data_IF_667797857106
#
_entry.id   IF_667797857106
#
_cell.length_a   1.000
_cell.length_b   1.000
_cell.length_c   1.000
_cell.angle_alpha   90.00
_cell.angle_beta   90.00
_cell.angle_gamma   90.00
#
_symmetry.space_group_name_H-M   'P 1'
#
loop_
_entity.id
_entity.type
_entity.pdbx_description
1 polymer ?
#
# COMPACT_ATOMS: atom_id res chain seq x y z
N UNK A 1 -22.69 14.61 7.41
CA UNK A 1 -21.51 13.44 7.32
C UNK A 1 -22.66 12.01 7.71
N UNK A 2 -22.46 11.16 6.75
CA UNK A 2 -23.79 10.39 6.73
C UNK A 2 -23.10 9.73 8.13
N UNK A 3 -23.76 8.46 8.45
CA UNK A 3 -24.04 8.14 9.83
C UNK A 3 -22.81 7.25 9.94
N UNK A 4 -22.76 6.50 8.46
CA UNK A 4 -21.55 5.12 8.02
C UNK A 4 -19.97 6.11 8.27
N UNK A 5 -20.45 6.80 7.70
CA UNK A 5 -18.77 7.71 7.23
C UNK A 5 -18.40 8.15 8.87
N UNK A 6 -19.17 8.63 9.74
CA UNK A 6 -19.04 8.98 11.48
C UNK A 6 -18.34 7.80 12.26
N UNK A 7 -19.06 6.75 12.00
CA UNK A 7 -19.16 5.50 12.65
C UNK A 7 -17.41 4.56 11.98
N UNK A 8 -16.84 4.84 10.85
CA UNK A 8 -15.90 4.42 9.94
C UNK A 8 -14.82 5.13 10.31
N UNK A 9 -14.73 6.41 10.70
CA UNK A 9 -13.79 7.32 11.23
C UNK A 9 -13.89 7.35 12.79
N UNK A 10 -14.62 6.94 13.39
CA UNK A 10 -14.68 6.94 14.80
C UNK A 10 -14.01 5.56 15.42
N UNK A 11 -14.33 4.57 14.62
CA UNK A 11 -13.41 3.23 14.64
C UNK A 11 -11.54 2.95 14.29
N UNK A 12 -11.61 4.31 13.08
CA UNK A 12 -10.57 4.33 13.07
C UNK A 12 -9.51 4.35 13.77
N UNK A 13 -10.20 6.16 14.38
CA UNK A 13 -9.41 6.74 15.78
C UNK A 13 -9.63 6.14 16.82
N UNK A 14 -10.26 5.04 17.12
CA UNK A 14 -9.90 4.41 18.19
C UNK A 14 -9.06 3.13 18.10
N UNK A 15 -9.06 2.44 17.12
CA UNK A 15 -8.22 1.68 16.54
C UNK A 15 -6.72 2.15 16.87
N UNK A 16 -6.30 3.23 16.17
CA UNK A 16 -5.41 4.76 15.91
C UNK A 16 -4.87 4.70 17.60
N UNK A 17 -5.76 5.17 18.45
CA UNK A 17 -5.38 5.70 19.77
C UNK A 17 -4.95 4.20 20.38
N UNK A 18 -5.87 3.27 20.27
CA UNK A 18 -5.44 2.00 21.09
C UNK A 18 -3.99 1.42 20.94
N UNK A 19 -3.62 1.59 19.46
CA UNK A 19 -2.40 1.10 19.12
C UNK A 19 -1.04 1.63 19.66
N UNK A 20 -1.60 3.20 19.45
CA UNK A 20 -0.77 4.20 19.80
C UNK A 20 -0.44 3.85 21.40
N UNK A 21 -1.60 3.70 22.31
CA UNK A 21 -1.05 3.16 23.61
C UNK A 21 -0.61 2.39 23.81
N UNK A 22 -0.78 0.93 23.33
CA UNK A 22 0.27 -0.21 23.11
C UNK A 22 1.45 -0.12 23.10
N UNK A 23 2.20 0.75 22.16
CA UNK A 23 3.36 0.99 21.59
C UNK A 23 3.64 1.59 22.58
N UNK A 24 3.46 2.63 23.04
CA UNK A 24 4.19 3.82 24.29
C UNK A 24 3.66 3.18 25.54
N UNK A 25 2.66 2.77 25.82
CA UNK A 25 2.42 2.34 27.65
C UNK A 25 3.48 2.31 28.11
N UNK A 26 4.83 1.68 27.66
CA UNK A 26 5.89 1.14 28.72
C UNK A 26 7.08 1.81 28.35
N UNK A 27 7.07 2.97 27.44
CA UNK A 27 7.79 4.29 27.59
C UNK A 27 7.71 5.30 28.27
N UNK A 28 8.44 6.19 29.30
CA UNK A 28 8.07 7.31 29.45
C UNK A 28 8.21 8.43 28.71
N UNK A 29 7.56 9.10 28.25
CA UNK A 29 7.21 10.60 27.67
C UNK A 29 8.65 11.04 27.53
N UNK A 30 9.35 11.30 28.72
CA UNK A 30 10.55 11.78 28.91
C UNK A 30 11.25 10.96 28.10
N UNK A 31 11.73 10.45 28.79
CA UNK A 31 12.61 9.07 28.07
C UNK A 31 12.73 9.22 26.34
N UNK A 32 11.51 8.88 25.54
CA UNK A 32 11.17 9.06 24.55
C UNK A 32 11.49 10.72 23.80
N UNK A 33 11.03 11.71 24.67
CA UNK A 33 11.95 13.28 23.91
C UNK A 33 13.66 12.59 24.17
N UNK A 34 14.04 12.66 24.79
CA UNK A 34 15.31 12.63 25.54
C UNK A 34 16.06 11.49 24.50
N UNK A 35 15.39 10.37 23.80
CA UNK A 35 16.09 9.61 23.07
C UNK A 35 16.14 10.41 21.44
N UNK A 36 14.89 11.01 21.13
CA UNK A 36 14.44 11.67 19.92
C UNK A 36 15.27 12.35 19.73
N UNK A 37 15.88 13.68 20.70
CA UNK A 37 16.67 14.49 20.51
C UNK A 37 18.60 13.85 20.85
N UNK A 38 18.38 12.78 20.85
CA UNK A 38 19.52 11.92 20.53
C UNK A 38 20.52 11.51 19.28
N UNK A 39 19.27 11.62 18.57
CA UNK A 39 18.83 11.04 17.03
C UNK A 39 20.44 11.91 16.73
N UNK A 40 20.97 11.31 15.29
CA UNK A 40 22.03 11.96 14.63
C UNK A 40 21.89 12.18 13.42
N UNK A 41 21.56 13.54 13.40
CA UNK A 41 20.53 14.41 12.37
C UNK A 41 21.23 13.98 11.33
N UNK A 42 22.80 13.58 10.53
CA UNK A 42 23.32 13.48 9.26
C UNK A 42 22.73 12.52 8.76
N UNK A 43 22.40 11.45 9.59
CA UNK A 43 21.76 9.75 8.74
C UNK A 43 20.46 10.05 8.77
N UNK A 44 19.24 11.05 8.94
CA UNK A 44 18.39 11.38 8.72
C UNK A 44 18.59 11.88 7.05
N UNK A 45 19.53 12.78 6.42
CA UNK A 45 19.37 13.40 5.44
C UNK A 45 19.56 12.34 4.03
N UNK A 46 20.57 11.21 4.26
CA UNK A 46 20.83 10.08 3.21
C UNK A 46 18.83 9.15 3.23
N UNK A 47 18.89 9.28 4.94
CA UNK A 47 17.42 8.18 4.58
C UNK A 47 16.81 9.01 3.78
N UNK A 48 16.28 10.60 4.01
CA UNK A 48 15.34 11.06 3.75
C UNK A 48 15.18 10.68 1.64
N UNK A 49 16.62 11.05 1.58
CA UNK A 49 17.36 10.89 0.22
C UNK A 49 16.50 9.69 -0.64
N UNK A 50 16.88 8.81 0.00
CA UNK A 50 16.65 7.72 -0.36
C UNK A 50 14.89 7.24 -0.61
N UNK A 51 14.44 7.32 0.36
CA UNK A 51 12.86 7.58 0.04
C UNK A 51 12.76 8.80 -1.02
N UNK A 52 13.21 9.76 -1.68
CA UNK A 52 12.73 10.59 -2.53
C UNK A 52 12.93 10.06 -3.65
N UNK A 53 14.17 9.34 -3.75
CA UNK A 53 14.64 8.57 -4.59
C UNK A 53 14.00 7.14 -5.38
N UNK A 54 12.82 6.15 -4.20
CA UNK A 54 12.29 5.17 -4.24
C UNK A 54 11.10 5.94 -4.88
N UNK A 55 10.89 6.72 -4.67
CA UNK A 55 9.22 7.20 -5.21
C UNK A 55 9.34 8.37 -6.62
N UNK A 56 10.68 8.47 -6.71
CA UNK A 56 10.78 9.10 -8.06
C UNK A 56 11.07 6.97 -9.32
N UNK A 57 11.56 6.36 -8.70
CA UNK A 57 11.44 4.89 -9.03
C UNK A 57 9.65 4.51 -9.06
N UNK A 58 9.24 4.51 -8.41
CA UNK A 58 7.45 4.18 -8.36
C UNK A 58 6.85 5.19 -9.10
N UNK A 59 7.03 6.37 -10.14
CA UNK A 59 7.07 7.08 -10.60
C UNK A 59 7.35 6.76 -12.47
N UNK A 60 8.51 6.38 -12.19
CA UNK A 60 8.94 5.45 -13.83
C UNK A 60 8.41 4.43 -13.76
N UNK A 61 8.07 3.39 -12.58
CA UNK A 61 7.59 2.40 -12.77
C UNK A 61 5.99 2.45 -13.24
N UNK A 62 5.36 3.26 -12.70
CA UNK A 62 4.33 3.89 -12.75
C UNK A 62 4.02 4.35 -13.94
N UNK A 63 4.73 5.06 -14.90
CA UNK A 63 4.20 5.51 -16.52
C UNK A 63 4.96 4.38 -17.59
N UNK A 64 5.63 3.31 -16.64
CA UNK A 64 5.76 1.79 -17.74
C UNK A 64 4.28 1.22 -17.80
N UNK A 65 3.51 1.36 -16.81
CA UNK A 65 2.46 0.74 -16.51
C UNK A 65 1.54 1.16 -17.47
N UNK A 66 1.42 2.70 -17.40
CA UNK A 66 0.27 3.73 -17.73
C UNK A 66 0.62 3.30 -19.21
N UNK A 67 1.80 3.12 -20.17
CA UNK A 67 2.21 2.78 -21.47
C UNK A 67 1.59 1.93 -22.00
N UNK A 68 0.72 0.83 -21.49
CA UNK A 68 -0.16 0.01 -21.87
C UNK A 68 -1.75 1.17 -22.71
N UNK A 69 -1.96 2.03 -21.72
CA UNK A 69 -2.79 2.38 -22.55
C UNK A 69 -2.98 4.18 -22.99
N UNK A 70 -1.71 4.72 -22.23
CA UNK A 70 -1.17 5.87 -22.78
C UNK A 70 -0.05 6.06 -22.68
N UNK A 71 1.09 6.69 -23.79
CA UNK A 71 2.58 6.92 -23.32
C UNK A 71 2.12 8.23 -22.92
N UNK A 72 3.41 8.50 -21.44
CA UNK A 72 3.47 9.64 -20.95
C UNK A 72 4.83 10.19 -20.75
N UNK A 73 4.75 11.25 -20.36
CA UNK A 73 6.30 11.74 -19.64
C UNK A 73 6.50 11.44 -18.12
N UNK A 74 7.51 11.52 -17.90
CA UNK A 74 7.62 11.59 -16.36
C UNK A 74 6.74 12.59 -15.36
N UNK A 75 7.08 13.63 -15.36
CA UNK A 75 6.63 14.74 -14.89
C UNK A 75 5.06 14.61 -14.71
N UNK A 76 3.96 14.34 -15.71
CA UNK A 76 2.59 14.13 -15.75
C UNK A 76 2.29 13.12 -15.00
N UNK A 77 3.38 12.03 -15.05
CA UNK A 77 3.10 10.40 -14.17
C UNK A 77 3.61 11.04 -12.48
N UNK A 78 4.56 11.43 -12.76
CA UNK A 78 4.85 11.63 -10.94
C UNK A 78 3.90 12.90 -10.46
N UNK A 79 3.59 14.05 -10.66
CA UNK A 79 2.75 14.81 -9.53
C UNK A 79 1.48 14.34 -9.30
N UNK A 80 1.12 13.56 -10.35
CA UNK A 80 -0.57 12.60 -9.82
C UNK A 80 -0.32 11.66 -8.44
N UNK A 81 0.95 10.81 -8.83
CA UNK A 81 1.32 10.12 -7.98
C UNK A 81 2.03 10.36 -6.41
N UNK A 82 2.78 11.38 -6.71
CA UNK A 82 3.78 12.48 -5.64
C UNK A 82 1.81 13.26 -4.54
N UNK A 83 1.03 13.96 -5.26
CA UNK A 83 -0.27 14.06 -4.57
C UNK A 83 -1.10 12.92 -3.64
N UNK A 84 -0.83 11.90 -4.89
CA UNK A 84 -1.87 11.16 -4.04
C UNK A 84 -1.66 10.04 -3.00
N UNK A 85 -0.42 9.97 -2.58
CA UNK A 85 0.66 9.78 -1.43
C UNK A 85 0.61 10.55 -0.54
N UNK A 86 0.61 11.85 -0.96
CA UNK A 86 0.14 13.20 -0.06
C UNK A 86 -1.08 12.99 0.77
N UNK A 87 -2.22 12.79 -0.45
CA UNK A 87 -3.50 12.31 0.46
C UNK A 87 -3.82 11.13 1.18
N UNK A 88 -3.19 10.45 1.06
CA UNK A 88 -3.24 8.76 1.71
C UNK A 88 -2.72 9.41 3.35
N UNK A 89 -1.38 10.58 3.55
CA UNK A 89 -0.73 10.67 4.43
C UNK A 89 -2.20 11.82 5.17
N UNK A 90 -2.60 12.34 4.50
CA UNK A 90 -3.48 13.35 5.36
C UNK A 90 -4.87 13.47 5.13
N UNK A 91 -5.90 12.22 4.30
CA UNK A 91 -6.87 11.89 4.50
C UNK A 91 -6.99 10.47 4.82
N UNK A 92 -7.73 9.71 5.19
CA UNK A 92 -8.35 8.55 5.87
C UNK A 92 -9.08 7.99 4.78
N UNK A 93 -8.89 6.20 4.70
CA UNK A 93 -9.24 5.05 3.95
C UNK A 93 -8.59 5.21 2.23
N UNK A 94 -7.61 5.26 2.16
CA UNK A 94 -6.29 5.39 0.64
C UNK A 94 -7.08 6.43 -0.42
N UNK A 95 -7.61 7.41 -0.14
CA UNK A 95 -8.31 7.96 -0.75
C UNK A 95 -7.18 8.78 -1.88
N UNK A 96 -6.01 8.56 -2.02
CA UNK A 96 -5.33 8.80 -2.67
C UNK A 96 -4.81 7.88 -3.90
N UNK A 97 -5.20 6.37 -4.14
CA UNK A 97 -5.14 5.49 -5.00
C UNK A 97 -6.22 6.06 -5.76
N UNK A 98 -7.28 6.66 -5.39
CA UNK A 98 -8.22 7.25 -6.25
C UNK A 98 -8.16 8.40 -6.76
N UNK A 99 -7.24 9.11 -6.25
CA UNK A 99 -7.15 10.55 -6.37
C UNK A 99 -6.61 10.58 -8.04
N UNK A 100 -5.22 9.61 -7.70
CA UNK A 100 -4.56 9.67 -8.68
C UNK A 100 -5.26 9.95 -10.45
N UNK A 101 -5.89 8.09 -10.25
CA UNK A 101 -6.73 8.41 -11.78
C UNK A 101 -7.20 9.47 -11.88
N UNK A 102 -7.84 10.19 -11.24
CA UNK A 102 -8.96 11.60 -11.34
C UNK A 102 -7.80 12.53 -11.56
N UNK A 103 -6.71 12.57 -11.00
CA UNK A 103 -6.33 13.48 -11.56
C UNK A 103 -4.98 13.90 -12.61
N UNK A 104 -5.11 12.22 -13.23
CA UNK A 104 -4.66 11.68 -14.81
C UNK A 104 -5.92 12.33 -15.84
N UNK A 105 -7.24 11.91 -15.59
CA UNK A 105 -8.43 12.06 -16.27
C UNK A 105 -8.60 13.31 -16.56
N UNK A 106 -8.37 14.28 -15.66
CA UNK A 106 -8.18 15.57 -15.36
C UNK A 106 -7.69 16.43 -15.98
N UNK A 107 -6.11 15.91 -15.77
CA UNK A 107 -4.96 16.53 -16.51
C UNK A 107 -4.37 16.19 -18.11
N UNK A 108 -4.16 15.12 -18.30
CA UNK A 108 -3.86 14.37 -19.37
C UNK A 108 -4.75 13.92 -19.97
N UNK A 109 -6.35 13.83 -19.92
CA UNK A 109 -7.23 12.82 -20.54
C UNK A 109 -7.27 11.02 -20.42
N UNK A 110 -6.48 10.49 -19.13
CA UNK A 110 -6.59 9.37 -19.18
C UNK A 110 -7.52 8.90 -18.68
N UNK A 111 -8.62 7.92 -19.36
CA UNK A 111 -10.09 7.48 -18.69
C UNK A 111 -9.56 6.67 -17.12
N UNK A 112 -10.61 7.50 -16.33
CA UNK A 112 -10.59 7.13 -15.03
C UNK A 112 -10.37 5.38 -14.68
N UNK A 113 -11.46 4.62 -15.59
CA UNK A 113 -11.38 3.18 -15.18
C UNK A 113 -9.71 2.55 -15.56
N UNK A 114 -9.32 3.06 -16.49
CA UNK A 114 -7.87 2.85 -17.35
C UNK A 114 -6.76 3.38 -16.33
N UNK A 115 -7.04 4.41 -15.83
CA UNK A 115 -5.98 4.77 -14.76
C UNK A 115 -5.72 4.23 -13.54
N UNK A 116 -7.47 3.55 -12.84
CA UNK A 116 -7.37 2.75 -12.09
C UNK A 116 -7.11 1.22 -12.03
N UNK A 117 -7.10 1.00 -12.79
CA UNK A 117 -6.52 -0.71 -13.34
C UNK A 117 -4.91 -0.52 -13.63
N UNK A 118 -4.46 0.46 -13.69
CA UNK A 118 -2.75 0.77 -13.61
C UNK A 118 -2.47 1.06 -12.26
N UNK A 119 -3.47 1.48 -11.32
CA UNK A 119 -2.90 1.55 -9.76
C UNK A 119 -3.11 0.31 -9.26
N UNK A 120 -4.21 -0.53 -9.89
CA UNK A 120 -4.35 -1.81 -9.09
C UNK A 120 -2.95 -2.95 -9.62
N UNK A 121 -2.72 -2.77 -10.74
CA UNK A 121 -1.64 -3.40 -11.24
C UNK A 121 -0.14 -3.21 -10.44
N UNK A 122 0.20 -1.76 -10.46
CA UNK A 122 0.99 -1.46 -9.24
C UNK A 122 0.66 -2.25 -7.62
N UNK A 123 -0.52 -2.07 -6.94
CA UNK A 123 -0.65 -3.48 -6.07
C UNK A 123 -0.15 -4.77 -6.22
N UNK A 124 -0.73 -5.16 -7.60
CA UNK A 124 -0.42 -6.55 -7.61
C UNK A 124 1.36 -6.48 -7.02
N UNK A 125 2.15 -5.78 -8.14
CA UNK A 125 3.75 -5.90 -8.17
C UNK A 125 4.13 -5.71 -6.40
N UNK A 126 3.44 -4.98 -5.73
CA UNK A 126 4.07 -4.84 -4.59
C UNK A 126 3.77 -5.88 -3.13
N UNK A 127 2.52 -6.68 -3.51
CA UNK A 127 2.19 -7.19 -2.37
C UNK A 127 2.60 -8.61 -3.03
N UNK A 128 3.19 -8.90 -4.28
CA UNK A 128 3.67 -10.30 -5.05
C UNK A 128 5.22 -10.40 -4.78
N UNK A 129 5.96 -8.48 -4.77
CA UNK A 129 7.22 -8.65 -3.90
C UNK A 129 7.20 -8.65 -2.61
N UNK A 130 6.28 -8.19 -1.57
CA UNK A 130 6.46 -8.09 -0.80
C UNK A 130 6.43 -9.52 0.42
N UNK A 131 5.92 -9.91 -0.38
CA UNK A 131 5.38 -11.74 -0.10
C UNK A 131 6.54 -12.44 -0.42
N UNK A 132 7.04 -12.16 -1.14
CA UNK A 132 8.57 -12.73 -1.60
C UNK A 132 9.81 -12.68 -0.82
N UNK A 133 10.08 -11.00 -0.97
CA UNK A 133 10.81 -10.27 0.18
C UNK A 133 10.74 -10.76 1.89
N UNK A 134 9.32 -10.88 1.93
CA UNK A 134 8.63 -11.97 3.09
C UNK A 134 9.68 -13.04 3.49
N UNK A 135 9.15 -13.87 2.39
CA UNK A 135 9.90 -15.57 2.56
C UNK A 135 11.03 -15.53 2.37
N UNK A 136 11.87 -14.70 1.70
CA UNK A 136 13.48 -14.50 1.87
C UNK A 136 13.47 -14.19 3.48
N UNK A 137 13.27 -13.03 3.78
CA UNK A 137 13.75 -12.63 5.24
C UNK A 137 13.27 -13.60 6.26
N UNK A 138 12.40 -14.32 5.98
CA UNK A 138 12.33 -15.40 7.30
C UNK A 138 12.84 -16.62 6.95
N UNK A 139 13.58 -16.62 6.11
CA UNK A 139 14.45 -17.82 5.87
C UNK A 139 15.67 -17.76 6.42
N UNK A 140 16.26 -16.29 6.39
CA UNK A 140 17.57 -15.60 6.86
C UNK A 140 17.35 -15.22 8.56
N UNK A 141 16.59 -15.18 9.23
CA UNK A 141 16.38 -14.10 10.17
C UNK A 141 16.23 -15.38 11.30
N UNK A 142 17.15 -15.05 12.21
CA UNK A 142 17.12 -15.81 13.51
C UNK A 142 15.87 -15.45 14.39
N UNK A 143 15.00 -15.87 14.34
CA UNK A 143 13.40 -16.05 15.24
C UNK A 143 13.99 -16.85 16.76
N UNK A 144 13.93 -16.04 17.52
CA UNK A 144 14.35 -17.39 19.22
C UNK A 144 13.52 -17.84 19.44
N UNK A 145 13.46 -19.21 19.01
CA UNK A 145 12.13 -20.44 19.63
C UNK A 145 11.66 -19.54 20.71
N UNK A 146 11.96 -19.18 21.66
CA UNK A 146 11.56 -18.82 23.14
C UNK A 146 10.88 -17.59 23.07
N UNK A 147 11.08 -16.90 22.50
CA UNK A 147 10.44 -15.61 22.23
C UNK A 147 8.67 -15.77 21.92
N UNK A 148 7.65 -15.65 22.66
CA UNK A 148 6.46 -15.70 22.66
C UNK A 148 5.98 -14.73 23.39
N UNK A 149 5.40 -13.66 21.71
CA UNK A 149 4.58 -12.24 22.88
C UNK A 149 3.23 -12.60 22.45
N UNK A 150 2.10 -12.35 23.63
CA UNK A 150 1.02 -12.53 23.56
C UNK A 150 0.49 -11.43 23.26
N UNK A 151 -0.57 -11.80 22.06
CA UNK A 151 -1.55 -10.84 21.41
C UNK A 151 -2.82 -10.93 22.00
N UNK A 152 -3.80 -10.25 22.45
CA UNK A 152 -4.94 -11.18 22.96
C UNK A 152 -4.85 -12.59 23.56
N UNK A 153 -5.57 -13.15 22.92
CA UNK A 153 -5.81 -14.88 23.07
C UNK A 153 -5.50 -15.28 22.60
N UNK A 154 -4.36 -14.86 21.05
CA UNK A 154 -2.91 -15.69 20.36
C UNK A 154 -1.42 -15.60 21.01
N UNK A 155 -0.54 -16.36 20.52
CA UNK A 155 0.52 -15.77 21.23
C UNK A 155 1.75 -15.87 19.78
N UNK A 156 2.04 -14.83 19.34
CA UNK A 156 2.69 -14.78 18.10
C UNK A 156 4.39 -15.58 18.40
N UNK A 157 4.24 -16.22 18.03
CA UNK A 157 5.78 -17.60 17.78
C UNK A 157 6.17 -17.35 16.39
N UNK A 158 7.64 -18.34 16.38
CA UNK A 158 7.94 -18.39 14.96
C UNK A 158 7.06 -19.40 14.27
N UNK A 159 6.07 -19.97 14.38
CA UNK A 159 5.34 -21.07 14.24
C UNK A 159 3.86 -19.79 13.63
N UNK A 160 3.81 -19.35 14.62
CA UNK A 160 2.30 -18.49 13.54
C UNK A 160 2.71 -17.34 12.77
N UNK A 161 4.02 -16.64 13.01
CA UNK A 161 4.38 -16.11 12.01
C UNK A 161 4.92 -16.78 10.55
N UNK A 162 5.28 -18.27 10.80
CA UNK A 162 5.15 -19.04 9.43
C UNK A 162 4.11 -19.46 8.89
N UNK A 163 2.97 -20.05 9.75
CA UNK A 163 1.27 -19.92 9.51
C UNK A 163 0.94 -18.61 8.49
N UNK A 164 1.11 -17.23 9.25
CA UNK A 164 0.59 -16.04 8.74
C UNK A 164 1.15 -16.08 6.98
N UNK A 165 2.21 -15.95 7.25
CA UNK A 165 3.40 -15.74 6.03
C UNK A 165 2.78 -16.82 4.75
N UNK A 166 2.66 -18.12 4.95
CA UNK A 166 1.93 -19.36 4.33
C UNK A 166 0.53 -18.86 3.91
N UNK A 167 -0.13 -18.43 4.42
CA UNK A 167 -1.35 -17.81 4.27
C UNK A 167 -1.44 -16.88 3.48
N UNK A 168 -0.57 -16.16 3.38
CA UNK A 168 -0.36 -14.53 2.30
C UNK A 168 0.43 -15.03 1.37
N UNK A 169 1.46 -15.96 1.29
CA UNK A 169 1.94 -16.93 0.03
C UNK A 169 0.76 -17.56 -0.59
N UNK A 170 -0.29 -18.15 0.09
CA UNK A 170 -1.31 -18.75 -0.66
C UNK A 170 -2.65 -18.16 -1.47
N UNK A 171 -2.53 -16.85 -0.55
CA UNK A 171 -3.30 -15.94 -0.96
C UNK A 171 -3.06 -14.88 -2.43
N UNK A 172 -1.84 -14.92 -2.43
CA UNK A 172 -0.94 -14.00 -3.61
C UNK A 172 -1.06 -15.25 -4.46
N UNK A 173 -1.08 -16.35 -4.17
CA UNK A 173 -1.02 -17.66 -5.19
C UNK A 173 -2.63 -17.16 -6.18
N UNK A 174 -3.16 -17.38 -5.87
CA UNK A 174 -4.97 -17.14 -5.87
C UNK A 174 -4.49 -15.46 -6.63
N UNK A 175 -4.35 -14.65 -5.99
CA UNK A 175 -4.50 -13.37 -6.86
C UNK A 175 -3.16 -13.36 -8.28
N UNK A 176 -2.38 -13.99 -8.33
CA UNK A 176 -1.37 -14.24 -9.33
C UNK A 176 -2.50 -14.81 -10.58
N UNK A 177 -3.15 -16.21 -10.06
CA UNK A 177 -3.93 -17.07 -10.79
C UNK A 177 -5.04 -16.10 -11.34
N UNK A 178 -5.82 -15.10 -10.56
CA UNK A 178 -6.50 -14.70 -11.01
C UNK A 178 -6.32 -13.47 -12.21
N UNK A 179 -5.10 -12.98 -11.65
CA UNK A 179 -4.42 -12.06 -12.85
C UNK A 179 -4.26 -12.62 -14.54
N UNK A 180 -3.57 -13.69 -14.35
CA UNK A 180 -3.44 -14.53 -15.96
C UNK A 180 -4.59 -15.13 -16.34
N UNK A 181 -5.72 -15.84 -15.66
CA UNK A 181 -7.09 -15.63 -16.19
C UNK A 181 -7.60 -14.58 -16.91
N UNK A 182 -7.46 -13.16 -16.07
CA UNK A 182 -8.09 -12.01 -16.71
C UNK A 182 -7.25 -11.54 -18.09
N UNK A 183 -5.42 -11.94 -17.90
CA UNK A 183 -4.95 -11.35 -19.08
C UNK A 183 -4.42 -12.17 -20.09
N UNK A 184 -4.86 -13.68 -19.74
CA UNK A 184 -4.94 -14.50 -20.84
C UNK A 184 -6.15 -14.50 -22.03
N UNK A 185 -6.63 -14.01 -23.00
CA UNK A 185 -7.19 -14.10 -23.79
C UNK A 185 -8.47 -14.61 -23.66
N UNK A 186 -8.26 -16.45 -24.03
CA UNK A 186 -8.84 -17.73 -24.23
C UNK A 186 -9.61 -17.48 -22.68
N UNK A 187 -8.79 -17.65 -21.78
CA UNK A 187 -9.25 -18.02 -19.93
C UNK A 187 -10.54 -16.35 -19.66
N UNK A 188 -10.22 -15.52 -20.35
CA UNK A 188 -10.41 -13.78 -20.04
C UNK A 188 -12.15 -14.48 -21.10
N UNK A 189 -11.89 -14.73 -22.16
CA UNK A 189 -13.25 -14.81 -23.08
C UNK A 189 -14.15 -15.94 -22.30
N UNK A 190 -13.77 -16.72 -21.84
CA UNK A 190 -14.27 -18.28 -21.32
C UNK A 190 -15.16 -17.35 -19.82
N UNK A 191 -14.34 -16.54 -19.25
CA UNK A 191 -14.98 -16.37 -17.81
C UNK A 191 -15.94 -14.91 -18.23
N UNK A 192 -15.70 -14.28 -19.12
CA UNK A 192 -16.84 -13.54 -19.77
C UNK A 192 -18.19 -14.31 -20.40
N UNK A 193 -17.96 -15.05 -21.12
CA UNK A 193 -18.87 -15.75 -21.98
C UNK A 193 -20.18 -16.19 -20.13
N UNK A 194 -19.16 -17.15 -19.47
CA UNK A 194 -19.63 -17.51 -18.00
C UNK A 194 -20.74 -16.46 -17.38
N UNK A 195 -20.29 -15.58 -17.46
CA UNK A 195 -20.42 -14.24 -16.45
C UNK A 195 -22.09 -13.77 -17.46
N UNK A 196 -22.26 -13.80 -18.99
CA UNK A 196 -23.09 -13.06 -19.57
C UNK A 196 -24.52 -14.39 -19.90
N UNK A 197 -23.74 -15.59 -19.57
CA UNK A 197 -24.81 -16.29 -19.39
C UNK A 197 -25.28 -16.59 -18.32
N UNK A 198 -24.36 -16.11 -16.80
CA UNK A 198 -25.03 -16.38 -15.33
C UNK A 198 -26.63 -15.82 -15.35
N UNK A 199 -27.36 -15.04 -16.12
CA UNK A 199 -29.15 -14.52 -16.13
C UNK A 199 -29.83 -15.29 -16.32
N UNK A 200 -29.01 -16.19 -17.13
CA UNK A 200 -30.10 -17.43 -17.90
C UNK A 200 -30.47 -18.60 -16.97
N UNK A 201 -29.23 -18.94 -15.75
CA UNK A 201 -29.55 -19.87 -14.92
C UNK A 201 -30.40 -19.01 -13.54
N UNK A 202 -30.83 -18.53 -14.02
CA UNK A 202 -31.56 -17.33 -12.51
C UNK A 202 -33.33 -17.91 -13.49
N UNK A 203 -33.60 -19.28 -13.70
CA UNK A 203 -35.43 -18.89 -14.54
C UNK A 203 -36.06 -18.78 -13.37
N UNK A 204 -36.13 -18.97 -12.13
CA UNK A 204 -36.50 -18.71 -10.76
C UNK A 204 -36.96 -16.77 -10.87
N UNK A 205 -36.60 -15.89 -11.79
CA UNK A 205 -36.96 -14.70 -11.90
C UNK A 205 -37.19 -14.15 -13.09
N UNK A 206 -38.28 -13.19 -12.95
CA UNK A 206 -39.01 -12.56 -14.21
C UNK A 206 -37.86 -11.74 -15.02
N UNK A 207 -38.61 -12.16 -16.16
CA UNK A 207 -37.45 -11.79 -17.31
C UNK A 207 -37.25 -10.37 -17.51
N UNK A 208 -38.04 -9.15 -16.80
CA UNK A 208 -37.15 -7.99 -17.03
C UNK A 208 -36.51 -7.72 -15.62
N UNK A 209 -36.20 -8.68 -14.34
CA UNK A 209 -34.97 -8.90 -13.72
C UNK A 209 -34.02 -9.24 -13.63
N UNK A 210 -33.70 -10.53 -14.89
CA UNK A 210 -32.98 -10.96 -15.33
C UNK A 210 -32.18 -10.18 -16.39
N UNK A 211 -32.83 -9.44 -17.22
CA UNK A 211 -32.54 -8.58 -18.45
C UNK A 211 -31.68 -7.18 -17.68
N UNK A 212 -32.38 -6.84 -16.43
CA UNK A 212 -31.96 -6.10 -15.58
C UNK A 212 -30.11 -6.13 -14.77
N UNK A 213 -30.39 -8.06 -14.77
CA UNK A 213 -28.85 -8.05 -14.05
C UNK A 213 -27.96 -8.43 -15.28
N UNK A 214 -28.50 -8.77 -16.14
CA UNK A 214 -27.59 -8.81 -17.73
C UNK A 214 -27.02 -7.94 -18.00
N UNK A 215 -27.66 -6.48 -18.26
CA UNK A 215 -27.42 -5.32 -18.72
C UNK A 215 -26.59 -4.83 -17.97
N UNK A 216 -27.24 -4.41 -16.61
CA UNK A 216 -26.05 -3.37 -15.77
C UNK A 216 -25.04 -4.27 -14.78
N UNK A 217 -25.37 -5.61 -14.03
CA UNK A 217 -24.44 -6.11 -13.24
C UNK A 217 -23.47 -6.80 -14.18
N UNK A 218 -23.84 -7.64 -15.24
CA UNK A 218 -22.83 -8.48 -16.05
C UNK A 218 -22.10 -7.63 -16.79
N UNK A 219 -22.97 -6.68 -17.48
CA UNK A 219 -22.42 -5.86 -18.03
C UNK A 219 -21.44 -4.41 -17.56
N UNK A 220 -21.25 -4.41 -16.28
CA UNK A 220 -20.46 -3.25 -15.56
C UNK A 220 -19.65 -4.73 -15.27
N UNK A 221 -19.72 -5.79 -14.79
CA UNK A 221 -18.49 -7.16 -14.59
C UNK A 221 -17.72 -6.85 -15.53
N UNK A 222 -18.44 -7.08 -16.84
CA UNK A 222 -17.87 -7.46 -18.23
C UNK A 222 -16.58 -6.21 -18.11
N UNK A 223 -17.32 -4.82 -18.23
CA UNK A 223 -15.92 -4.34 -18.42
C UNK A 223 -14.94 -4.02 -17.43
N UNK A 224 -15.74 -3.80 -15.62
CA UNK A 224 -14.34 -4.47 -15.10
C UNK A 224 -13.13 -5.07 -15.43
N UNK A 225 -13.47 -6.30 -16.09
CA UNK A 225 -12.69 -7.36 -16.57
C UNK A 225 -12.16 -7.10 -17.50
N UNK A 226 -12.88 -6.13 -18.60
CA UNK A 226 -12.18 -5.87 -19.92
C UNK A 226 -10.62 -4.75 -19.41
N UNK A 227 -11.07 -3.69 -18.44
CA UNK A 227 -10.67 -2.60 -18.11
C UNK A 227 -9.26 -2.95 -17.50
N UNK A 228 -9.31 -4.20 -16.15
CA UNK A 228 -8.34 -4.83 -15.44
C UNK A 228 -7.33 -5.38 -16.98
N UNK A 229 -7.96 -6.21 -17.48
CA UNK A 229 -7.10 -6.77 -18.98
C UNK A 229 -6.61 -5.44 -19.30
N UNK A 230 -6.76 -4.77 -19.88
CA UNK A 230 -5.92 -3.55 -20.49
C UNK A 230 -4.82 -3.01 -19.82
N UNK A 231 -5.20 -3.12 -18.32
CA UNK A 231 -4.10 -2.00 -17.51
C UNK A 231 -3.34 -3.28 -17.51
N UNK A 232 -3.35 -4.77 -17.02
CA UNK A 232 -2.61 -5.93 -17.29
C UNK A 232 -1.39 -6.38 -18.49
N UNK A 233 -2.46 -5.48 -19.58
CA UNK A 233 -1.67 -6.08 -20.93
C UNK A 233 -0.32 -5.59 -21.05
N UNK A 234 0.09 -5.02 -20.14
CA UNK A 234 1.74 -4.98 -19.96
C UNK A 234 2.32 -6.25 -19.58
N UNK A 235 1.81 -7.38 -19.04
CA UNK A 235 2.25 -8.75 -18.92
C UNK A 235 2.73 -9.61 -20.07
N UNK A 236 1.63 -9.12 -21.17
CA UNK A 236 1.89 -9.50 -22.28
C UNK A 236 3.32 -9.53 -22.96
N UNK A 237 3.93 -8.08 -22.29
CA UNK A 237 5.20 -7.59 -23.08
C UNK A 237 6.35 -8.13 -21.83
N UNK A 238 7.07 -8.98 -21.78
CA UNK A 238 8.24 -9.70 -21.24
C UNK A 238 9.33 -8.69 -20.78
N UNK A 239 9.78 -7.69 -21.68
CA UNK A 239 10.52 -6.68 -21.41
C UNK A 239 10.00 -5.44 -20.06
N UNK A 240 8.27 -4.94 -20.38
CA UNK A 240 7.75 -4.49 -19.68
C UNK A 240 7.97 -5.25 -18.06
N UNK A 241 7.58 -6.30 -18.43
CA UNK A 241 7.51 -7.35 -17.09
C UNK A 241 8.85 -7.43 -16.33
N UNK A 242 9.80 -7.30 -16.66
CA UNK A 242 11.10 -7.77 -16.25
C UNK A 242 11.20 -6.36 -15.86
N UNK A 243 11.24 -4.80 -16.78
CA UNK A 243 11.47 -3.72 -16.67
C UNK A 243 10.69 -3.39 -15.03
N UNK A 244 9.69 -3.45 -14.89
CA UNK A 244 8.65 -3.14 -13.65
C UNK A 244 9.43 -4.29 -12.41
N UNK A 245 9.52 -5.30 -12.58
CA UNK A 245 9.48 -6.45 -11.37
C UNK A 245 11.30 -5.91 -10.96
N UNK A 246 12.02 -5.44 -11.78
CA UNK A 246 13.75 -4.62 -11.49
C UNK A 246 13.43 -4.33 -10.55
N UNK A 247 12.34 -2.91 -11.30
CA UNK A 247 12.01 -1.47 -10.78
C UNK A 247 11.63 -1.98 -9.12
N UNK A 248 10.57 -2.40 -9.14
CA UNK A 248 10.00 -3.14 -7.85
C UNK A 248 10.71 -3.81 -6.59
N UNK A 249 11.91 -4.77 -7.50
CA UNK A 249 12.77 -4.83 -6.33
C UNK A 249 13.44 -3.66 -5.80
N UNK A 250 14.15 -3.02 -6.47
CA UNK A 250 14.38 -1.96 -6.43
C UNK A 250 14.20 -1.19 -5.25
N UNK A 251 13.34 -0.87 -5.27
CA UNK A 251 12.19 0.24 -4.60
C UNK A 251 12.14 -0.53 -3.19
N UNK A 252 11.69 -1.85 -3.25
CA UNK A 252 11.97 -2.36 -2.13
C UNK A 252 13.07 -2.34 -1.04
N UNK A 253 14.26 -2.42 -1.85
CA UNK A 253 15.64 -2.80 -1.32
C UNK A 253 16.06 -1.33 -0.49
N UNK A 254 15.97 0.03 -1.45
CA UNK A 254 15.77 1.45 -1.04
C UNK A 254 14.96 1.21 0.27
N UNK A 255 13.84 0.67 0.41
CA UNK A 255 12.89 0.69 1.75
C UNK A 255 13.70 0.45 2.72
N UNK A 256 14.31 -0.79 2.85
CA UNK A 256 14.94 -1.16 3.43
C UNK A 256 16.54 -0.61 3.97
N UNK A 257 16.99 0.16 2.85
CA UNK A 257 18.26 0.47 2.78
C UNK A 257 18.18 2.30 3.61
N UNK A 258 16.40 2.57 3.71
CA UNK A 258 15.74 3.71 4.22
C UNK A 258 15.87 3.50 5.64
N UNK A 259 15.36 2.01 6.32
CA UNK A 259 15.37 1.58 7.59
C UNK A 259 17.05 1.91 8.20
N UNK A 260 17.66 0.60 7.17
CA UNK A 260 18.97 0.86 7.78
C UNK A 260 19.67 2.47 7.84
N UNK A 261 19.62 3.21 7.26
CA UNK A 261 20.18 4.17 7.19
C UNK A 261 20.04 4.91 8.25
N UNK A 262 18.36 5.27 8.95
CA UNK A 262 18.12 5.55 9.94
C UNK A 262 18.37 5.09 11.28
N UNK A 263 18.22 3.74 10.98
CA UNK A 263 18.78 3.04 12.50
C UNK A 263 20.20 3.37 12.62
N UNK A 264 21.47 3.92 11.85
CA UNK A 264 22.64 4.12 11.88
C UNK A 264 23.10 5.46 12.82
N UNK A 265 21.73 5.84 13.21
CA UNK A 265 21.45 7.54 13.35
C UNK A 265 20.83 7.39 14.72
N UNK A 266 20.15 5.92 15.12
CA UNK A 266 19.34 5.63 16.66
C UNK A 266 20.83 5.29 17.58
N UNK A 267 21.09 5.33 18.26
CA UNK A 267 22.25 5.17 19.36
C UNK A 267 21.45 4.28 20.51
N UNK A 268 21.81 2.90 20.63
CA UNK A 268 21.44 1.88 21.37
C UNK A 268 21.45 0.87 20.74
N UNK A 269 20.83 1.22 19.54
CA UNK A 269 20.12 0.67 18.28
C UNK A 269 20.92 -0.30 17.82
N UNK A 270 21.34 -1.93 18.12
CA UNK A 270 22.24 -3.12 17.64
C UNK A 270 20.85 -3.91 16.96
N UNK A 271 21.09 -3.67 15.59
CA UNK A 271 19.87 -4.40 14.62
C UNK A 271 20.59 -4.29 13.31
N UNK A 272 20.40 -5.90 12.93
CA UNK A 272 21.09 -6.34 11.59
C UNK A 272 19.99 -5.73 10.98
N UNK A 273 20.42 -5.15 9.23
CA UNK A 273 19.86 -5.36 8.05
C UNK A 273 18.66 -6.35 7.65
N UNK A 274 18.81 -7.19 8.20
CA UNK A 274 17.65 -8.06 7.40
C UNK A 274 16.30 -8.12 8.66
N UNK A 275 17.48 -7.84 9.89
CA UNK A 275 16.03 -7.93 11.06
C UNK A 275 15.55 -6.18 11.00
N UNK A 276 15.79 -5.09 10.35
CA UNK A 276 15.29 -3.87 9.57
C UNK A 276 14.31 -4.20 8.52
N UNK A 277 15.08 -5.08 7.65
CA UNK A 277 14.20 -5.82 6.82
C UNK A 277 12.55 -6.19 6.73
N UNK A 278 13.46 -7.37 7.98
CA UNK A 278 11.82 -7.68 8.59
C UNK A 278 10.88 -6.91 9.18
N UNK A 279 11.52 -6.07 9.86
CA UNK A 279 10.80 -5.07 10.83
C UNK A 279 9.91 -4.10 9.71
N UNK A 280 10.45 -3.49 8.68
CA UNK A 280 9.82 -2.79 7.43
C UNK A 280 8.30 -3.91 6.79
N UNK A 281 9.03 -4.61 6.36
CA UNK A 281 7.70 -5.75 6.18
C UNK A 281 6.46 -5.98 7.10
N UNK A 282 6.90 -6.12 8.57
CA UNK A 282 5.32 -6.36 9.46
C UNK A 282 4.84 -5.12 9.56
N UNK A 283 5.81 -4.01 9.49
CA UNK A 283 5.01 -2.48 9.28
C UNK A 283 3.85 -2.33 8.26
N UNK A 284 4.73 -2.94 6.88
CA UNK A 284 3.76 -2.98 5.86
C UNK A 284 2.36 -3.83 5.85
N UNK A 285 2.61 -5.22 6.63
CA UNK A 285 1.43 -5.65 6.79
C UNK A 285 -0.05 -4.70 8.00
N UNK A 286 0.99 -4.18 8.90
CA UNK A 286 0.10 -3.38 9.85
C UNK A 286 -0.68 -2.23 9.45
N UNK A 287 0.22 -1.32 8.64
CA UNK A 287 -0.77 -0.33 8.01
C UNK A 287 -1.49 -0.72 6.59
N UNK A 288 -1.43 -2.01 6.00
CA UNK A 288 -2.64 -2.73 5.63
C UNK A 288 -4.29 -2.74 6.52
N UNK A 289 -4.33 -2.72 7.51
CA UNK A 289 -5.28 -2.70 8.46
C UNK A 289 -5.93 -1.24 8.14
N UNK A 290 -6.84 -0.76 8.21
CA UNK A 290 -7.91 0.45 8.15
C UNK A 290 -7.45 1.35 9.32
N UNK A 291 -6.82 2.51 9.30
CA UNK A 291 -6.09 3.64 10.39
C UNK A 291 -6.71 4.84 9.58
N UNK A 292 -6.38 5.75 10.74
CA UNK A 292 -5.73 7.36 10.84
C UNK A 292 -5.01 7.53 9.51
N UNK A 293 -5.46 8.83 9.05
CA UNK A 293 -4.66 9.85 8.04
C UNK A 293 -3.15 9.28 8.71
N UNK A 294 -2.28 8.81 7.40
CA UNK A 294 -0.90 8.72 7.75
C UNK A 294 -0.57 7.77 8.71
N UNK A 295 -1.43 6.84 8.90
CA UNK A 295 -1.30 5.39 9.59
C UNK A 295 -1.12 5.36 11.01
N UNK A 296 -0.92 6.67 11.52
CA UNK A 296 -0.80 6.96 13.16
C UNK A 296 -1.25 5.96 13.98
N UNK A 297 -0.01 5.19 15.02
CA UNK A 297 -0.73 4.31 16.05
C UNK A 297 -0.53 2.97 15.46
N UNK A 298 -0.68 2.34 14.42
CA UNK A 298 -1.09 1.41 13.53
C UNK A 298 0.83 1.28 12.89
N UNK A 299 1.03 2.30 12.64
CA UNK A 299 2.89 2.24 12.43
C UNK A 299 3.41 1.93 13.25
N UNK A 300 3.58 2.37 14.30
CA UNK A 300 4.26 2.27 15.90
C UNK A 300 3.89 1.23 16.56
N UNK A 301 2.76 0.49 16.31
CA UNK A 301 2.55 -0.37 16.82
C UNK A 301 3.05 -1.82 16.23
N UNK A 302 3.03 -1.57 15.15
CA UNK A 302 3.53 -2.60 14.34
C UNK A 302 5.28 -2.55 13.83
N UNK A 303 6.16 -1.11 14.13
CA UNK A 303 7.30 -1.18 14.44
C UNK A 303 7.67 -1.44 15.79
N UNK A 304 7.18 -0.99 16.72
CA UNK A 304 7.73 -1.48 17.92
C UNK A 304 7.40 -2.72 18.15
N UNK A 305 6.37 -3.77 17.85
CA UNK A 305 5.98 -5.30 18.01
C UNK A 305 7.40 -5.40 17.38
N UNK A 306 7.55 -5.41 15.75
CA UNK A 306 8.53 -6.24 15.05
C UNK A 306 9.92 -5.73 15.98
N UNK A 307 9.89 -4.82 16.01
CA UNK A 307 11.89 -4.79 16.99
C UNK A 307 11.83 -5.54 18.20
N UNK A 308 10.66 -6.06 19.08
CA UNK A 308 10.44 -6.43 20.54
C UNK A 308 10.89 -8.07 20.13
N UNK A 309 10.55 -9.02 18.45
CA UNK A 309 10.90 -10.19 18.32
C UNK A 309 12.14 -9.68 18.08
N UNK A 310 13.33 -8.99 17.86
CA UNK A 310 14.63 -8.82 17.91
C UNK A 310 15.37 -8.71 19.41
N UNK A 311 14.79 -8.21 20.26
CA UNK A 311 15.08 -8.33 21.28
C UNK A 311 15.22 -6.55 22.05
N UNK A 312 15.10 -5.96 20.89
CA UNK A 312 15.51 -4.25 21.09
C UNK A 312 14.40 -3.87 22.49
N UNK A 313 15.24 -3.00 23.10
CA UNK A 313 14.25 -2.52 24.25
C UNK A 313 13.15 -1.25 23.98
N UNK A 314 12.32 -1.53 24.80
CA UNK A 314 11.22 -0.82 24.30
C UNK A 314 10.84 1.10 23.80
N UNK A 315 12.17 1.26 24.81
CA UNK A 315 12.55 2.78 24.24
C UNK A 315 13.04 3.12 23.12
N UNK A 316 14.29 2.41 22.38
CA UNK A 316 14.57 2.82 21.52
C UNK A 316 13.80 1.81 19.98
N UNK A 317 13.13 0.68 20.05
CA UNK A 317 12.26 0.49 19.18
C UNK A 317 11.09 1.94 19.17
N UNK A 318 10.82 2.29 20.53
CA UNK A 318 9.65 3.29 20.13
C UNK A 318 10.58 4.67 19.58
N UNK A 319 11.35 4.82 19.83
CA UNK A 319 12.01 6.04 19.46
C UNK A 319 12.47 5.89 18.12
N UNK A 320 13.24 4.81 17.47
CA UNK A 320 13.23 4.59 15.89
C UNK A 320 11.51 4.29 15.45
N UNK A 321 11.14 3.93 15.56
CA UNK A 321 9.61 3.77 15.05
C UNK A 321 9.34 5.31 14.79
N UNK A 322 8.92 6.00 15.51
CA UNK A 322 8.23 7.73 15.56
C UNK A 322 9.44 8.27 14.89
N UNK A 323 10.61 8.29 15.00
CA UNK A 323 11.53 9.23 13.97
C UNK A 323 11.35 8.54 12.44
N UNK A 324 11.67 7.04 12.24
CA UNK A 324 11.32 6.22 10.70
C UNK A 324 9.88 6.82 9.76
N UNK A 325 8.89 6.72 10.88
CA UNK A 325 8.07 7.08 10.13
C UNK A 325 7.81 8.29 10.02
N UNK A 326 8.33 9.56 10.65
CA UNK A 326 8.44 10.64 10.16
C UNK A 326 9.30 10.87 9.07
N UNK A 327 10.32 10.25 8.92
CA UNK A 327 11.21 10.33 7.54
C UNK A 327 10.52 9.83 6.54
N UNK A 328 9.65 8.55 6.65
CA UNK A 328 9.09 7.90 5.70
C UNK A 328 7.96 8.83 5.20
N UNK A 329 6.95 9.91 5.97
CA UNK A 329 6.23 10.50 5.46
C UNK A 329 6.13 11.63 5.16
N UNK A 330 7.21 12.57 6.04
CA UNK A 330 7.07 14.26 6.02
C UNK A 330 7.58 14.31 4.78
N UNK A 331 8.51 13.57 4.18
CA UNK A 331 9.17 14.10 2.91
C UNK A 331 8.14 14.00 1.98
N UNK A 332 7.06 12.78 1.58
CA UNK A 332 5.98 12.79 0.52
C UNK A 332 5.03 13.79 0.73
N UNK A 333 5.07 14.04 2.20
CA UNK A 333 3.82 15.32 1.92
C UNK A 333 4.08 16.31 1.83
N UNK A 334 5.43 17.12 1.86
CA UNK A 334 6.44 18.32 1.32
C UNK A 334 6.28 18.13 -0.12
N UNK A 335 6.53 16.98 -1.13
CA UNK A 335 6.60 16.63 -2.44
C UNK A 335 5.72 16.59 -3.30
N UNK A 336 4.49 16.36 -2.09
CA UNK A 336 3.07 15.85 -2.23
C UNK A 336 2.41 17.51 -2.73
N UNK A 337 2.99 18.35 -1.71
CA UNK A 337 1.99 19.74 -1.59
C UNK A 337 2.87 20.37 -2.52
N UNK A 338 3.88 20.64 -2.76
CA UNK A 338 4.60 20.83 -3.83
C UNK A 338 4.29 20.41 -5.48
N UNK A 339 4.04 19.65 -5.80
CA UNK A 339 3.32 18.70 -6.61
C UNK A 339 2.00 19.39 -6.85
N UNK A 340 0.85 19.45 -5.92
CA UNK A 340 -0.22 20.05 -5.90
C UNK A 340 -0.14 21.50 -6.31
N UNK A 341 0.90 22.69 -5.95
CA UNK A 341 1.24 23.79 -6.61
C UNK A 341 1.10 23.75 -7.79
N UNK A 342 2.44 23.41 -8.02
CA UNK A 342 2.69 23.23 -9.13
C UNK A 342 1.29 23.04 -10.54
N UNK A 343 0.77 21.90 -9.93
CA UNK A 343 0.08 21.43 -10.65
C UNK A 343 -1.26 21.86 -10.53
N UNK A 344 -1.81 22.70 -9.85
CA UNK A 344 -2.77 23.56 -9.61
C UNK A 344 -3.71 22.69 -8.86
N UNK A 345 -3.52 21.55 -8.91
CA UNK A 345 -4.59 20.50 -8.21
C UNK A 345 -5.14 21.12 -6.50
N UNK A 346 -6.26 21.49 -6.61
CA UNK A 346 -7.03 21.80 -5.04
C UNK A 346 -7.38 20.45 -4.37
N UNK A 347 -6.74 20.37 -3.12
CA UNK A 347 -6.63 19.02 -2.33
C UNK A 347 -8.03 19.13 -1.81
N UNK A 348 -8.99 19.82 -1.55
CA UNK A 348 -10.33 20.17 -0.78
C UNK A 348 -11.29 19.16 -1.86
N UNK A 349 -10.92 19.37 -3.02
CA UNK A 349 -12.43 18.68 -3.99
C UNK A 349 -11.78 17.14 -3.75
N UNK A 350 -11.18 16.59 -3.02
CA UNK A 350 -10.89 15.17 -2.54
C UNK A 350 -11.64 14.82 -1.10
N UNK A 351 -11.57 16.02 -0.11
CA UNK A 351 -12.06 16.31 1.07
C UNK A 351 -13.39 15.91 1.29
N UNK A 352 -14.04 16.13 0.27
CA UNK A 352 -15.47 16.16 -0.03
C UNK A 352 -16.36 14.93 -0.65
N UNK A 353 -15.43 14.59 -1.26
CA UNK A 353 -16.17 13.13 -2.46
C UNK A 353 -15.50 11.93 -2.24
N UNK A 354 -17.48 12.06 -1.62
CA UNK A 354 -18.39 10.73 -1.47
C UNK A 354 -19.67 10.80 -2.61
N UNK A 355 -19.72 12.04 -3.21
CA UNK A 355 -21.35 12.02 -3.38
C UNK A 355 -20.97 12.26 -4.92
N UNK A 356 -19.77 12.75 -5.59
CA UNK A 356 -19.82 12.98 -6.75
C UNK A 356 -19.04 12.19 -8.00
N UNK A 357 -18.44 11.17 -7.28
CA UNK A 357 -17.35 10.21 -8.33
C UNK A 357 -18.51 9.00 -8.95
N UNK A 358 -20.01 9.37 -8.64
CA UNK A 358 -21.07 7.91 -8.89
C UNK A 358 -21.36 9.17 -10.24
N UNK A 359 -21.16 10.24 -10.54
CA UNK A 359 -22.02 10.89 -12.17
C UNK A 359 -20.91 10.99 -12.82
N UNK A 360 -19.65 11.04 -12.49
CA UNK A 360 -18.58 10.80 -13.93
C UNK A 360 -18.35 9.24 -14.50
N UNK A 361 -19.19 8.42 -14.37
CA UNK A 361 -18.69 7.34 -14.23
C UNK A 361 -19.80 6.84 -15.42
N UNK A 362 -20.87 7.49 -15.53
CA UNK A 362 -21.91 7.21 -16.67
C UNK A 362 -21.34 7.96 -17.73
#
# INVERSE_FOLDING_TARGET
MNSKTTVSLALSVMISALALYLAFRNVPLGELVDYLASIHIPWIIPAVLVVLISFALRALRWKIILASTQKMAFWPTYHPMMIGFMINCILPGRIGEIARPVILKKKEGVPFTAGLATVATERVFDAGLLIAFFAVVLAFVDIDPQVSIPFGQYTLNRETLMAIGTGLFRLCLVGIAGIIVISVDASRNLLIRFIERFPTFLVFLKQNHRDLIADKLCGFIVRIINNFADGFSMVKSPFKLAACTGLSLIIWVLGAVSYYLMALGCPGLDISFIELSAVMIIVCFFIALPSVPGFWGIWEAGGVFAMALFGVPAREAAGFTLANHAVQMFPIIIAGLYSAVLTGVKIRQFAGTKTEITDDAT
#
